data_IF_758983690652
#
_entry.id   IF_758983690652
#
_cell.length_a   1.000
_cell.length_b   1.000
_cell.length_c   1.000
_cell.angle_alpha   90.00
_cell.angle_beta   90.00
_cell.angle_gamma   90.00
#
_symmetry.space_group_name_H-M   'P 1'
#
loop_
_entity.id
_entity.type
_entity.pdbx_description
1 polymer ?
#
# COMPACT_ATOMS: atom_id res chain seq x y z
N UNK A 1 53.14 73.36 61.04
CA UNK A 1 53.24 75.06 60.46
C UNK A 1 52.88 75.45 58.65
N UNK A 2 52.29 76.69 59.01
CA UNK A 2 52.35 77.64 57.73
C UNK A 2 51.73 77.13 56.69
N UNK A 3 51.12 77.72 55.75
CA UNK A 3 50.26 78.71 55.67
C UNK A 3 50.17 79.20 54.01
N UNK A 4 49.12 79.85 53.42
CA UNK A 4 49.50 80.70 52.11
C UNK A 4 47.69 80.07 51.38
N UNK A 5 46.86 80.26 50.65
CA UNK A 5 45.96 81.71 50.69
C UNK A 5 46.26 82.39 49.29
N UNK A 6 44.95 82.53 48.23
CA UNK A 6 45.05 83.52 47.05
C UNK A 6 45.81 82.50 46.06
N UNK A 7 45.04 82.77 44.58
CA UNK A 7 43.61 83.27 44.83
C UNK A 7 43.14 82.78 43.21
N UNK A 8 41.81 83.18 42.97
CA UNK A 8 41.23 83.32 41.64
C UNK A 8 41.51 82.97 40.32
N UNK A 9 40.39 82.14 39.77
CA UNK A 9 39.80 82.42 38.12
C UNK A 9 38.16 82.04 38.38
N UNK A 10 37.67 83.20 38.58
CA UNK A 10 36.05 83.25 37.96
C UNK A 10 35.95 83.23 36.87
N UNK A 11 35.86 81.80 35.49
CA UNK A 11 35.15 81.57 34.95
C UNK A 11 33.25 81.74 34.80
N UNK A 12 32.88 82.46 34.43
CA UNK A 12 31.56 82.36 34.61
C UNK A 12 30.89 82.05 33.12
N UNK A 13 30.42 80.65 33.61
CA UNK A 13 29.77 79.59 32.59
C UNK A 13 28.31 80.39 32.37
N UNK A 14 28.57 80.94 31.51
CA UNK A 14 26.57 81.02 30.78
C UNK A 14 25.73 79.51 30.53
N UNK A 15 25.61 78.97 31.01
CA UNK A 15 24.31 78.01 30.72
C UNK A 15 22.87 78.16 30.02
N UNK A 16 23.17 78.53 28.66
CA UNK A 16 22.15 78.27 27.90
C UNK A 16 21.29 77.37 28.00
N UNK A 17 19.90 77.32 28.81
CA UNK A 17 19.36 76.60 28.88
C UNK A 17 18.66 76.47 27.77
N UNK A 18 18.72 75.60 26.97
CA UNK A 18 17.94 74.88 25.55
C UNK A 18 16.86 74.43 26.48
N UNK A 19 15.57 75.01 25.83
CA UNK A 19 14.17 74.62 26.55
C UNK A 19 14.00 73.08 25.68
N UNK A 20 14.28 71.24 26.38
CA UNK A 20 13.71 70.73 25.98
C UNK A 20 12.38 70.18 25.31
N UNK A 21 12.28 70.46 23.79
CA UNK A 21 11.22 70.28 23.32
C UNK A 21 10.71 68.88 23.56
N UNK A 22 9.89 68.81 24.82
CA UNK A 22 9.04 67.59 25.29
C UNK A 22 8.36 66.81 23.27
N UNK A 23 9.08 66.01 22.78
CA UNK A 23 8.38 65.24 21.63
C UNK A 23 6.86 64.69 22.20
N UNK A 24 6.35 64.94 21.86
CA UNK A 24 4.82 64.78 21.97
C UNK A 24 4.81 63.13 21.37
N UNK A 25 4.51 61.89 22.05
CA UNK A 25 4.40 60.98 21.74
C UNK A 25 3.47 61.01 20.17
N UNK A 26 4.11 60.22 19.50
CA UNK A 26 3.19 60.39 18.15
C UNK A 26 1.96 59.21 18.58
N UNK A 27 0.60 59.88 18.29
CA UNK A 27 -0.19 59.53 17.51
C UNK A 27 -0.36 57.79 16.99
N UNK A 28 -0.82 57.01 18.48
CA UNK A 28 -0.37 55.81 18.14
C UNK A 28 -1.81 55.34 17.07
N UNK A 29 -1.56 54.42 16.30
CA UNK A 29 -2.92 54.71 14.70
C UNK A 29 -3.69 53.71 15.93
N UNK A 30 -4.72 53.57 15.35
CA UNK A 30 -5.89 52.52 15.48
C UNK A 30 -5.41 51.01 15.25
N UNK A 31 -6.01 50.65 16.21
CA UNK A 31 -5.74 48.96 15.68
C UNK A 31 -6.61 48.66 14.62
N UNK A 32 -6.47 48.36 13.32
CA UNK A 32 -7.83 47.90 12.20
C UNK A 32 -8.48 46.83 12.79
N UNK A 33 -9.82 46.92 12.91
CA UNK A 33 -11.07 46.03 12.83
C UNK A 33 -11.04 45.39 11.84
N UNK A 34 -12.08 44.27 11.53
CA UNK A 34 -11.63 43.42 10.46
C UNK A 34 -12.52 43.77 8.61
N UNK A 35 -13.50 44.85 9.61
CA UNK A 35 -14.36 45.64 8.63
C UNK A 35 -13.43 46.73 7.48
N UNK A 36 -12.36 46.88 8.73
CA UNK A 36 -11.10 48.19 7.87
C UNK A 36 -10.52 47.00 6.43
N UNK A 37 -10.26 45.68 7.44
CA UNK A 37 -9.57 44.62 6.26
C UNK A 37 -10.27 44.42 4.76
N UNK A 38 -11.67 44.18 5.34
CA UNK A 38 -12.68 43.91 4.70
C UNK A 38 -13.23 44.69 3.45
N UNK A 39 -13.03 46.14 3.60
CA UNK A 39 -13.61 46.73 2.86
C UNK A 39 -12.83 47.06 1.53
N UNK A 40 -11.32 46.66 1.40
CA UNK A 40 -10.69 46.74 0.56
C UNK A 40 -10.32 44.99 -0.20
N UNK A 41 -9.87 44.29 1.08
CA UNK A 41 -9.66 42.76 0.52
C UNK A 41 -11.18 41.55 0.44
N UNK A 42 -12.16 42.63 0.81
CA UNK A 42 -13.46 41.92 0.22
C UNK A 42 -13.88 42.10 -1.44
N UNK A 43 -13.27 42.84 -1.91
CA UNK A 43 -13.61 43.28 -2.89
C UNK A 43 -12.93 42.30 -4.11
N UNK A 44 -13.44 41.54 -5.53
CA UNK A 44 -12.80 40.37 -5.81
C UNK A 44 -12.02 42.01 -7.08
N UNK A 45 -12.14 42.98 -7.14
CA UNK A 45 -10.67 43.90 -8.30
C UNK A 45 -9.68 43.86 -6.87
N UNK A 46 -9.18 43.57 -5.83
CA UNK A 46 -8.64 43.83 -4.83
C UNK A 46 -7.04 42.95 -5.29
N UNK A 47 -6.16 44.00 -6.13
CA UNK A 47 -4.66 43.32 -6.50
C UNK A 47 -3.45 44.71 -5.88
N UNK A 48 -2.92 43.10 -5.68
CA UNK A 48 -1.07 44.41 -5.11
C UNK A 48 -0.80 45.41 -6.52
N UNK A 49 0.28 45.97 -6.24
CA UNK A 49 0.97 46.71 -7.11
C UNK A 49 1.01 46.08 -7.94
N UNK A 50 1.58 44.42 -8.07
CA UNK A 50 2.23 44.00 -9.52
C UNK A 50 1.07 43.16 -9.74
N UNK A 51 0.17 43.31 -9.59
CA UNK A 51 -1.40 42.49 -10.59
C UNK A 51 -2.21 41.68 -9.49
N UNK A 52 -1.27 41.14 -8.23
CA UNK A 52 -1.61 39.60 -8.01
C UNK A 52 -2.78 40.07 -7.20
N UNK A 53 -4.09 39.27 -7.29
CA UNK A 53 -4.99 39.33 -6.52
C UNK A 53 -4.48 39.57 -5.07
N UNK A 54 -5.29 39.66 -4.54
CA UNK A 54 -5.10 40.38 -2.82
C UNK A 54 -6.81 39.67 -2.21
N UNK A 55 -7.80 39.00 -2.80
CA UNK A 55 -8.71 39.19 -2.14
C UNK A 55 -9.19 38.15 -1.36
N UNK A 56 -9.81 38.21 -0.08
CA UNK A 56 -10.41 37.23 0.80
C UNK A 56 -12.21 36.81 0.91
N UNK A 57 -12.48 35.82 1.05
CA UNK A 57 -13.63 35.61 0.50
C UNK A 57 -14.06 35.75 2.02
N UNK A 58 -14.66 36.78 2.03
CA UNK A 58 -15.17 36.93 3.80
C UNK A 58 -16.26 35.89 4.51
N UNK A 59 -17.14 35.52 3.46
CA UNK A 59 -18.02 34.83 3.92
C UNK A 59 -17.41 32.95 4.24
N UNK A 60 -16.47 32.73 3.30
CA UNK A 60 -16.04 31.35 3.94
C UNK A 60 -14.83 31.65 5.21
N UNK A 61 -14.48 32.75 5.14
CA UNK A 61 -13.58 33.22 6.52
C UNK A 61 -14.21 33.17 7.73
N UNK A 62 -15.89 33.59 7.77
CA UNK A 62 -16.70 33.92 8.95
C UNK A 62 -17.10 32.28 8.91
N UNK A 63 -17.13 31.40 8.20
CA UNK A 63 -16.85 29.68 8.50
C UNK A 63 -16.00 28.92 8.82
N UNK A 64 -15.03 29.21 8.64
CA UNK A 64 -14.06 29.07 9.28
C UNK A 64 -13.58 28.61 10.53
N UNK A 65 -12.66 27.72 10.80
CA UNK A 65 -12.63 27.83 12.04
C UNK A 65 -11.84 28.84 13.28
N UNK A 66 -10.93 29.87 12.51
CA UNK A 66 -10.74 30.70 12.67
C UNK A 66 -11.57 32.41 12.26
N UNK A 67 -12.96 31.80 12.01
CA UNK A 67 -13.55 33.00 11.65
C UNK A 67 -14.06 34.01 12.49
N UNK A 68 -14.06 33.47 13.70
CA UNK A 68 -14.44 34.40 15.49
C UNK A 68 -12.96 35.04 15.94
N UNK A 69 -12.10 34.92 14.72
CA UNK A 69 -10.68 36.09 14.91
C UNK A 69 -10.71 37.00 14.71
N UNK A 70 -9.59 38.31 14.57
CA UNK A 70 -9.56 39.45 13.90
C UNK A 70 -8.37 39.12 13.12
N UNK A 71 -8.63 39.58 11.87
CA UNK A 71 -7.03 39.51 10.69
C UNK A 71 -5.81 40.32 11.29
N UNK A 72 -5.60 40.91 12.13
CA UNK A 72 -4.68 41.49 12.89
C UNK A 72 -4.08 40.00 13.70
N UNK A 73 -5.04 39.35 14.37
CA UNK A 73 -4.52 37.90 15.36
C UNK A 73 -3.45 36.81 14.49
N UNK A 74 -3.95 36.85 13.44
CA UNK A 74 -2.65 36.04 12.70
C UNK A 74 -1.53 37.46 11.54
N UNK A 75 -2.15 38.55 10.96
CA UNK A 75 -1.19 39.31 10.85
C UNK A 75 -0.80 40.11 11.93
N UNK A 76 -0.04 39.61 12.21
CA UNK A 76 0.51 40.42 13.43
C UNK A 76 1.20 41.80 13.45
N UNK A 77 1.90 42.01 12.80
CA UNK A 77 2.89 42.76 11.81
C UNK A 77 2.02 44.29 11.82
N UNK A 78 0.55 44.17 11.48
CA UNK A 78 -0.74 44.96 11.73
C UNK A 78 -1.42 45.32 13.00
N UNK A 79 -0.83 44.05 14.04
CA UNK A 79 -1.81 44.38 15.48
C UNK A 79 -1.16 46.05 16.01
N UNK A 80 0.13 46.62 15.71
CA UNK A 80 0.28 47.86 16.22
C UNK A 80 -0.07 49.26 15.54
N UNK A 81 -1.37 49.24 14.88
CA UNK A 81 -1.97 50.38 13.89
C UNK A 81 -0.95 50.36 12.66
N UNK A 82 -1.35 50.74 11.38
CA UNK A 82 -0.81 50.77 10.30
C UNK A 82 -1.28 51.82 9.49
N UNK A 83 -0.59 52.41 8.79
CA UNK A 83 -1.28 53.83 7.84
C UNK A 83 -2.22 52.99 6.51
N UNK A 84 -3.15 52.94 5.75
CA UNK A 84 -3.80 52.08 4.86
C UNK A 84 -3.48 53.55 3.37
N UNK A 85 -3.45 53.00 2.60
CA UNK A 85 -2.86 51.42 2.56
C UNK A 85 -1.77 50.68 2.62
N UNK A 86 -1.84 49.47 3.77
CA UNK A 86 -0.35 49.08 4.05
C UNK A 86 0.28 48.67 3.25
N UNK A 87 1.77 48.84 3.45
CA UNK A 87 2.73 47.95 2.41
C UNK A 87 2.79 46.41 2.24
N UNK A 88 3.13 46.35 0.78
CA UNK A 88 3.04 45.42 0.12
C UNK A 88 3.15 43.92 0.60
N UNK A 89 4.35 44.27 1.42
CA UNK A 89 5.34 43.09 2.08
C UNK A 89 5.27 42.58 3.53
N UNK A 90 4.03 42.28 3.60
CA UNK A 90 3.67 41.67 5.06
C UNK A 90 5.14 40.63 5.66
N UNK A 91 4.65 40.17 7.05
CA UNK A 91 5.30 39.05 7.45
C UNK A 91 4.60 37.84 7.67
N UNK A 92 4.65 36.76 6.90
CA UNK A 92 4.22 35.43 6.95
C UNK A 92 3.51 35.07 8.57
N UNK A 93 2.37 34.89 8.45
CA UNK A 93 1.27 34.44 9.17
C UNK A 93 2.16 33.27 9.94
N UNK A 94 2.16 33.24 11.02
CA UNK A 94 3.30 32.14 12.05
C UNK A 94 1.71 31.29 12.55
N UNK A 95 1.79 30.45 12.11
CA UNK A 95 0.75 28.70 13.07
C UNK A 95 0.87 28.48 14.62
N UNK A 96 2.49 28.73 14.28
CA UNK A 96 3.26 28.46 16.02
C UNK A 96 2.82 28.76 17.05
N UNK A 97 2.13 30.05 16.53
CA UNK A 97 1.78 30.95 17.46
C UNK A 97 0.43 30.63 18.82
N UNK A 98 -0.18 30.04 18.17
CA UNK A 98 -1.82 29.34 18.66
C UNK A 98 -1.50 27.74 17.99
N UNK A 99 -0.67 27.18 17.32
CA UNK A 99 -0.38 25.57 16.94
C UNK A 99 0.57 25.37 17.30
N UNK A 100 1.65 25.41 18.35
CA UNK A 100 2.94 25.25 18.84
C UNK A 100 3.17 23.43 18.33
N UNK A 101 2.65 22.87 19.22
CA UNK A 101 2.38 21.46 19.22
C UNK A 101 2.10 20.75 17.42
N UNK A 102 1.16 21.15 16.93
CA UNK A 102 1.53 20.48 15.51
C UNK A 102 2.29 21.05 14.57
N UNK A 103 2.86 22.33 14.88
CA UNK A 103 3.81 22.67 13.60
C UNK A 103 5.66 22.14 14.51
N UNK A 104 5.59 21.82 15.70
CA UNK A 104 6.68 21.15 16.50
C UNK A 104 6.41 19.93 15.27
N UNK A 105 5.39 18.52 15.60
CA UNK A 105 5.23 17.86 14.93
C UNK A 105 5.64 17.54 13.79
N UNK A 106 4.89 18.65 12.64
CA UNK A 106 5.26 18.72 11.40
C UNK A 106 6.35 19.07 10.73
N UNK A 107 7.31 19.97 11.54
CA UNK A 107 9.05 20.13 11.45
C UNK A 107 9.63 18.50 11.40
N UNK A 108 9.18 17.47 12.60
CA UNK A 108 9.91 16.12 12.47
C UNK A 108 9.12 15.25 11.57
N UNK A 109 8.29 15.76 10.27
CA UNK A 109 7.99 15.10 9.58
C UNK A 109 8.70 15.22 8.25
N UNK A 110 8.67 13.86 6.94
CA UNK A 110 9.68 13.94 6.03
C UNK A 110 8.96 15.18 4.70
N UNK A 111 7.41 16.10 5.19
CA UNK A 111 7.10 17.16 4.02
C UNK A 111 8.51 18.02 4.68
N UNK A 112 8.19 18.66 5.99
CA UNK A 112 9.50 19.59 6.37
C UNK A 112 10.51 19.71 5.85
N UNK A 113 11.10 18.38 6.00
CA UNK A 113 12.35 17.64 6.12
C UNK A 113 13.18 18.28 4.18
N UNK A 114 11.48 17.49 3.39
CA UNK A 114 11.95 17.96 2.08
C UNK A 114 12.14 19.46 1.76
N UNK A 115 11.17 20.28 2.24
CA UNK A 115 11.31 21.77 2.53
C UNK A 115 12.25 22.62 3.11
N UNK A 116 13.42 22.13 3.93
CA UNK A 116 14.23 22.84 4.26
C UNK A 116 15.23 21.94 3.67
N UNK A 117 15.47 20.97 2.78
CA UNK A 117 16.34 20.60 1.85
C UNK A 117 16.28 21.30 1.16
N UNK A 118 15.15 21.92 -0.55
CA UNK A 118 14.75 22.50 -0.95
C UNK A 118 14.13 23.56 -1.24
N UNK A 119 14.39 24.63 -1.32
CA UNK A 119 12.89 26.08 -1.10
C UNK A 119 12.18 25.74 -1.82
N UNK A 120 12.57 25.17 -2.65
CA UNK A 120 11.58 25.08 -4.14
C UNK A 120 10.40 23.46 -4.10
N UNK A 121 10.82 22.74 -3.06
CA UNK A 121 10.21 21.55 -2.95
C UNK A 121 8.83 21.85 -2.94
N UNK A 122 8.18 20.75 -3.69
CA UNK A 122 6.52 20.69 -3.90
C UNK A 122 6.37 19.86 -2.55
N UNK A 123 7.23 19.66 -1.43
CA UNK A 123 6.67 19.26 -0.45
C UNK A 123 4.65 19.76 0.64
N UNK A 124 4.30 19.38 0.97
CA UNK A 124 2.98 19.80 1.16
C UNK A 124 3.07 20.92 2.39
N UNK A 125 2.50 21.92 2.66
CA UNK A 125 2.45 22.54 3.66
C UNK A 125 1.03 23.15 4.37
N UNK A 126 1.22 23.55 5.25
CA UNK A 126 -0.12 23.17 6.11
C UNK A 126 -1.69 23.37 5.42
N UNK A 127 -1.18 24.51 4.64
CA UNK A 127 -2.66 24.55 4.17
C UNK A 127 -2.93 23.90 2.82
N UNK A 128 -2.03 23.00 2.12
CA UNK A 128 -2.46 22.04 1.58
C UNK A 128 -2.78 20.98 1.89
N UNK A 129 -2.70 20.63 3.06
CA UNK A 129 -3.70 19.68 3.76
C UNK A 129 -4.98 19.97 4.27
N UNK A 130 -4.72 21.36 4.80
CA UNK A 130 -5.99 22.07 5.32
C UNK A 130 -7.26 22.55 4.52
N UNK A 131 -6.70 22.51 3.53
CA UNK A 131 -7.98 23.58 2.46
C UNK A 131 -7.70 24.46 1.39
N UNK A 132 -6.21 24.56 1.40
CA UNK A 132 -5.75 25.47 0.49
C UNK A 132 -5.60 26.95 0.85
N UNK A 133 -6.06 27.44 1.93
CA UNK A 133 -6.11 29.06 2.53
C UNK A 133 -5.99 28.77 3.53
N UNK A 134 -5.44 29.63 4.44
CA UNK A 134 -5.45 30.23 6.06
C UNK A 134 -6.36 30.64 5.75
N UNK A 135 -7.07 31.29 5.15
CA UNK A 135 -8.33 32.09 5.39
C UNK A 135 -9.69 31.20 5.61
N UNK A 136 -9.61 29.99 5.25
CA UNK A 136 -10.71 28.92 4.67
C UNK A 136 -10.43 27.41 5.11
N UNK A 137 -9.68 27.67 6.21
CA UNK A 137 -9.32 26.12 7.10
C UNK A 137 -10.89 25.69 7.84
N UNK A 138 -11.60 24.99 7.69
CA UNK A 138 -13.06 23.98 8.12
C UNK A 138 -12.35 23.48 9.24
N UNK A 139 -12.96 22.89 10.18
CA UNK A 139 -12.63 22.05 11.36
C UNK A 139 -13.01 20.46 10.80
N UNK A 140 -11.83 19.86 11.27
CA UNK A 140 -12.27 18.61 11.07
C UNK A 140 -13.54 17.65 10.72
N UNK A 141 -14.37 17.96 11.85
CA UNK A 141 -15.40 17.11 11.88
C UNK A 141 -16.79 18.18 10.97
N UNK A 142 -15.91 18.99 10.06
CA UNK A 142 -17.18 19.83 8.91
C UNK A 142 -16.79 18.32 7.84
N UNK A 143 -18.20 18.12 7.80
CA UNK A 143 -17.51 17.10 6.22
C UNK A 143 -17.03 17.69 4.76
N UNK A 144 -17.15 18.88 5.03
CA UNK A 144 -16.35 19.52 3.67
C UNK A 144 -14.98 20.15 4.11
N UNK A 145 -14.90 20.29 5.05
CA UNK A 145 -13.02 19.90 5.48
C UNK A 145 -12.13 18.38 4.52
N UNK A 146 -11.11 19.52 3.84
CA UNK A 146 -10.28 18.85 3.78
C UNK A 146 -9.27 17.41 4.56
N UNK A 147 -9.53 17.74 5.88
CA UNK A 147 -8.85 16.93 6.94
C UNK A 147 -10.34 16.27 7.56
N UNK A 148 -11.36 16.43 6.98
CA UNK A 148 -12.51 15.24 7.38
C UNK A 148 -11.98 14.08 7.22
N UNK A 149 -12.59 12.76 8.35
CA UNK A 149 -11.88 11.50 7.72
C UNK A 149 -12.48 10.75 7.12
N UNK A 150 -13.51 11.15 5.96
CA UNK A 150 -13.56 10.78 4.75
C UNK A 150 -13.19 11.29 3.41
N UNK A 151 -12.45 12.67 3.74
CA UNK A 151 -11.72 13.07 2.61
C UNK A 151 -10.01 13.06 2.97
N UNK A 152 -9.83 12.82 4.26
CA UNK A 152 -8.22 12.54 4.29
C UNK A 152 -7.29 11.94 3.08
N UNK A 153 -8.14 10.58 2.47
CA UNK A 153 -7.29 9.60 1.71
C UNK A 153 -7.63 10.51 0.31
N UNK A 154 -8.46 11.49 -0.32
CA UNK A 154 -8.08 12.14 -1.35
C UNK A 154 -7.22 13.63 -1.03
N UNK A 155 -7.07 13.77 0.03
CA UNK A 155 -6.27 14.98 -0.09
C UNK A 155 -4.82 14.81 0.30
N UNK A 156 -4.64 13.50 0.55
CA UNK A 156 -3.48 13.11 0.24
C UNK A 156 -2.77 12.57 -1.17
N UNK A 157 -4.11 12.43 -1.75
CA UNK A 157 -3.90 11.72 -3.16
C UNK A 157 -4.08 12.74 -4.20
N UNK A 158 -4.22 14.21 -3.89
CA UNK A 158 -3.68 14.95 -4.74
C UNK A 158 -2.13 15.27 -5.22
N UNK A 159 -1.58 14.89 -4.12
CA UNK A 159 0.23 14.71 -4.63
C UNK A 159 0.37 13.30 -4.54
N UNK A 160 -0.26 12.17 -4.21
CA UNK A 160 0.20 10.81 -3.84
C UNK A 160 -0.76 10.09 -4.78
N UNK A 161 -1.27 10.61 -5.78
CA UNK A 161 -2.16 9.47 -6.90
C UNK A 161 -1.77 9.60 -7.84
N UNK A 162 -0.69 10.57 -8.10
CA UNK A 162 -0.91 10.36 -9.75
C UNK A 162 -0.11 8.95 -10.44
N UNK A 163 -0.63 8.81 -11.63
CA UNK A 163 0.19 7.34 -12.51
C UNK A 163 1.69 8.12 -13.26
N UNK A 164 1.75 8.94 -12.65
CA UNK A 164 3.31 9.54 -13.22
C UNK A 164 3.91 9.71 -11.96
N UNK A 165 5.11 9.19 -11.93
CA UNK A 165 6.41 8.91 -10.93
C UNK A 165 6.58 10.52 -10.74
N UNK A 166 5.84 10.97 -9.72
CA UNK A 166 6.39 12.19 -8.64
C UNK A 166 7.95 11.54 -8.11
N UNK A 167 8.75 11.54 -9.09
CA UNK A 167 10.01 11.41 -8.08
C UNK A 167 10.76 12.46 -7.05
N UNK A 168 10.29 11.99 -6.37
CA UNK A 168 10.10 12.89 -4.70
C UNK A 168 11.19 11.44 -4.31
N UNK A 169 11.84 11.42 -4.55
CA UNK A 169 13.36 10.98 -4.29
C UNK A 169 12.65 8.86 -3.85
N UNK A 170 13.35 8.45 -4.65
CA UNK A 170 13.50 7.26 -4.64
C UNK A 170 12.46 6.03 -4.60
N UNK A 171 11.53 5.93 -4.66
CA UNK A 171 10.33 4.93 -4.93
C UNK A 171 9.39 5.12 -5.92
N UNK A 172 9.21 3.65 -6.33
CA UNK A 172 8.65 3.30 -7.39
C UNK A 172 7.00 2.74 -7.08
N UNK A 173 6.33 3.80 -6.20
CA UNK A 173 5.06 3.27 -5.99
C UNK A 173 4.26 4.54 -6.56
N UNK A 174 4.07 4.35 -7.87
CA UNK A 174 3.16 4.80 -8.84
C UNK A 174 1.85 3.79 -8.02
N UNK A 175 0.38 5.08 -8.16
CA UNK A 175 -0.78 4.78 -7.78
C UNK A 175 -0.90 4.22 -6.02
N UNK A 176 -0.64 4.48 -5.27
CA UNK A 176 -0.48 4.12 -3.97
C UNK A 176 -1.98 4.37 -3.12
N UNK A 177 -2.32 5.85 -3.68
CA UNK A 177 -3.15 5.88 -3.50
C UNK A 177 -4.55 5.47 -4.12
N UNK A 178 -4.79 4.88 -5.72
CA UNK A 178 -5.41 3.82 -6.32
C UNK A 178 -5.85 2.59 -5.71
N UNK A 179 -4.54 2.38 -5.22
CA UNK A 179 -4.52 0.87 -4.46
C UNK A 179 -4.73 0.88 -2.92
N UNK A 180 -5.10 1.81 -2.41
CA UNK A 180 -5.52 2.09 -1.13
C UNK A 180 -7.08 2.27 -1.15
N UNK A 181 -7.39 2.88 -2.21
CA UNK A 181 -8.98 3.67 -2.93
C UNK A 181 -9.56 2.20 -3.04
N UNK A 182 -8.93 0.98 -3.58
CA UNK A 182 -9.71 -0.27 -4.31
C UNK A 182 -9.33 -1.18 -2.93
N UNK A 183 -8.11 -1.02 -1.57
CA UNK A 183 -8.72 -1.83 -0.71
C UNK A 183 -9.73 -2.06 0.04
N UNK A 184 -10.21 -2.82 0.82
CA UNK A 184 -11.04 -2.89 1.87
C UNK A 184 -11.68 -1.99 2.46
N UNK A 185 -10.46 -1.28 3.16
CA UNK A 185 -10.22 0.38 3.84
C UNK A 185 -10.96 1.41 2.87
N UNK A 186 -10.51 1.36 1.94
CA UNK A 186 -10.85 2.43 1.03
C UNK A 186 -12.30 2.75 0.34
N UNK A 187 -12.57 1.48 0.29
CA UNK A 187 -13.88 0.94 -0.26
C UNK A 187 -15.04 0.91 1.33
N UNK A 188 -14.45 0.76 2.30
CA UNK A 188 -15.38 0.83 3.37
C UNK A 188 -16.12 2.72 3.66
N UNK A 189 -14.72 3.34 3.38
CA UNK A 189 -14.76 4.76 3.51
C UNK A 189 -15.27 5.33 2.43
N UNK A 190 -14.85 4.89 1.57
CA UNK A 190 -15.67 5.88 0.08
C UNK A 190 -16.50 5.59 -0.21
N UNK A 191 -17.08 4.14 -0.41
CA UNK A 191 -18.72 3.62 -0.93
C UNK A 191 -19.37 3.49 -0.07
N UNK A 192 -19.16 3.16 1.79
CA UNK A 192 -20.38 2.73 2.55
C UNK A 192 -20.08 3.89 3.33
N UNK A 193 -18.91 4.79 3.39
CA UNK A 193 -19.33 6.35 4.69
C UNK A 193 -18.86 5.46 6.07
N UNK A 194 -18.24 4.43 6.65
CA UNK A 194 -17.90 4.15 7.64
C UNK A 194 -16.79 4.71 8.33
N UNK A 195 -16.82 5.47 8.72
CA UNK A 195 -15.89 6.39 9.29
C UNK A 195 -15.14 5.63 10.61
N UNK A 196 -15.13 4.68 11.05
CA UNK A 196 -14.53 3.51 11.64
C UNK A 196 -13.48 3.13 10.72
N UNK A 197 -13.30 2.64 9.60
CA UNK A 197 -12.42 2.34 8.17
C UNK A 197 -10.61 3.45 8.64
N UNK A 198 -9.68 2.80 8.66
CA UNK A 198 -8.74 3.70 8.60
C UNK A 198 -8.09 4.29 7.18
N UNK A 199 -7.61 5.27 7.62
CA UNK A 199 -7.23 6.38 6.35
C UNK A 199 -6.12 6.31 6.14
N UNK A 200 -5.52 7.05 5.40
CA UNK A 200 -3.73 7.34 5.45
C UNK A 200 -3.25 7.49 6.68
N UNK A 201 -4.08 8.56 7.42
CA UNK A 201 -3.33 9.32 8.85
C UNK A 201 -3.10 8.35 9.89
N UNK A 202 -4.34 7.27 10.21
CA UNK A 202 -4.45 6.36 10.89
C UNK A 202 -3.28 5.64 10.71
N UNK A 203 -2.74 5.23 10.06
CA UNK A 203 -1.10 4.39 9.91
C UNK A 203 -0.17 4.76 9.92
N UNK A 204 0.19 6.47 9.01
CA UNK A 204 1.17 6.75 8.97
C UNK A 204 1.56 8.27 10.03
N UNK A 205 0.54 8.53 10.40
CA UNK A 205 0.23 9.23 11.15
C UNK A 205 -0.19 10.92 10.76
N UNK A 206 -0.34 12.00 11.42
CA UNK A 206 -1.33 13.15 11.25
C UNK A 206 -0.30 14.32 10.47
N UNK A 207 0.46 15.07 11.70
CA UNK A 207 1.32 16.10 11.45
C UNK A 207 2.65 15.81 11.43
N UNK A 208 3.44 14.49 12.02
CA UNK A 208 4.48 13.59 12.23
C UNK A 208 4.74 12.52 11.20
N UNK A 209 4.21 12.83 9.97
CA UNK A 209 4.57 11.66 9.01
C UNK A 209 6.17 11.68 8.71
N UNK A 210 6.33 10.52 9.20
CA UNK A 210 7.97 10.06 9.34
C UNK A 210 8.45 9.06 8.14
N UNK A 211 9.59 8.78 7.71
CA UNK A 211 9.72 7.92 6.94
C UNK A 211 9.95 6.10 7.71
N UNK A 212 9.62 5.46 7.17
CA UNK A 212 9.20 4.06 7.29
C UNK A 212 10.76 3.23 8.09
N UNK A 213 11.83 3.41 7.39
CA UNK A 213 13.22 2.99 8.07
C UNK A 213 13.07 3.98 9.11
N UNK A 214 12.87 4.54 10.20
CA UNK A 214 12.98 5.33 11.36
C UNK A 214 12.12 4.49 12.22
N UNK A 215 13.22 3.93 13.42
CA UNK A 215 12.51 3.22 14.44
C UNK A 215 11.23 3.47 14.99
N UNK A 216 11.00 4.90 15.01
CA UNK A 216 9.69 5.47 15.88
C UNK A 216 8.24 5.51 14.38
N UNK A 217 8.68 5.32 13.39
CA UNK A 217 7.82 5.48 12.23
C UNK A 217 6.51 4.29 12.86
N UNK A 218 5.37 4.96 12.92
CA UNK A 218 4.59 3.81 13.21
C UNK A 218 4.21 2.59 11.80
N UNK A 219 4.84 3.12 11.09
CA UNK A 219 5.14 2.27 10.07
C UNK A 219 6.09 1.01 9.36
N UNK A 220 6.89 1.36 10.51
CA UNK A 220 8.42 0.47 10.92
C UNK A 220 7.82 -0.57 10.43
N UNK A 221 8.72 -1.75 9.91
CA UNK A 221 8.66 -3.32 9.91
C UNK A 221 8.17 -3.54 11.57
N UNK A 222 8.73 -2.98 12.58
CA UNK A 222 8.89 -3.59 14.07
C UNK A 222 7.45 -3.09 14.77
N UNK A 223 7.02 -1.90 14.08
CA UNK A 223 5.84 -1.29 14.22
C UNK A 223 4.45 -1.59 13.92
N UNK A 224 4.51 -2.11 12.46
CA UNK A 224 3.30 -2.24 11.84
C UNK A 224 2.55 -2.96 12.65
N UNK A 225 2.70 -4.64 13.20
CA UNK A 225 1.53 -5.60 14.14
C UNK A 225 0.92 -4.43 15.14
N UNK A 226 1.60 -3.22 15.62
CA UNK A 226 1.28 -2.56 16.44
C UNK A 226 0.14 -1.30 15.80
N UNK A 227 0.52 -0.61 14.75
CA UNK A 227 -0.38 -0.04 13.99
C UNK A 227 -2.02 -0.98 13.46
N UNK A 228 -1.48 -1.45 12.88
CA UNK A 228 -2.39 -2.77 12.90
C UNK A 228 -3.46 -3.00 13.64
N UNK A 229 -2.64 -3.48 15.05
CA UNK A 229 -3.45 -3.98 15.90
C UNK A 229 -4.46 -2.49 16.82
N UNK A 230 -4.14 -2.00 16.61
CA UNK A 230 -5.13 -0.20 17.21
C UNK A 230 -6.61 -0.71 16.56
N UNK A 231 -6.95 -1.34 15.55
CA UNK A 231 -8.25 -1.73 15.71
C UNK A 231 -8.30 -3.50 15.14
N UNK A 232 -7.41 -3.96 14.91
CA UNK A 232 -7.31 -5.33 15.10
C UNK A 232 -6.49 -6.06 15.99
N UNK A 233 -7.26 -5.56 17.49
CA UNK A 233 -5.57 -6.27 18.76
C UNK A 233 -6.28 -7.60 18.96
N UNK A 234 -7.35 -8.04 18.52
CA UNK A 234 -7.17 -9.50 19.16
C UNK A 234 -6.35 -10.45 17.90
N UNK A 235 -6.11 -10.41 16.46
CA UNK A 235 -5.20 -10.90 15.59
C UNK A 235 -4.01 -10.68 15.91
N UNK A 236 -3.38 -9.02 16.49
CA UNK A 236 -2.26 -8.81 16.90
C UNK A 236 -1.89 -9.85 18.39
N UNK A 237 -2.38 -10.14 19.07
CA UNK A 237 -1.95 -11.07 19.92
C UNK A 237 -1.85 -11.86 19.75
N UNK A 238 -2.75 -12.71 18.68
CA UNK A 238 -2.43 -14.11 18.18
C UNK A 238 -1.51 -13.95 17.17
N UNK A 239 -0.92 -13.00 16.70
CA UNK A 239 0.68 -13.01 15.88
C UNK A 239 1.44 -12.53 16.69
N UNK A 240 1.50 -12.18 18.08
CA UNK A 240 2.27 -11.82 18.54
C UNK A 240 2.89 -13.62 19.56
N UNK A 241 1.71 -14.40 19.93
CA UNK A 241 2.06 -15.53 20.15
C UNK A 241 2.74 -16.46 19.21
N UNK A 242 2.66 -16.28 17.83
CA UNK A 242 3.45 -17.06 17.12
C UNK A 242 4.76 -16.77 16.70
N UNK A 243 5.84 -17.67 16.01
CA UNK A 243 6.95 -17.76 15.74
C UNK A 243 7.24 -16.57 14.94
N UNK A 244 6.33 -16.18 14.10
CA UNK A 244 7.15 -14.70 13.43
C UNK A 244 7.04 -13.46 14.59
N UNK A 245 5.92 -13.16 15.45
CA UNK A 245 5.63 -12.14 16.09
C UNK A 245 6.82 -12.67 17.02
N UNK A 246 7.19 -13.84 17.89
CA UNK A 246 8.24 -13.80 18.52
C UNK A 246 10.14 -13.32 18.13
N UNK A 247 9.79 -13.53 16.78
CA UNK A 247 10.88 -13.03 16.22
C UNK A 247 11.09 -11.87 15.81
N UNK A 248 10.01 -11.48 15.02
CA UNK A 248 9.78 -9.52 14.85
C UNK A 248 10.27 -8.86 16.38
N UNK A 249 9.27 -9.26 17.55
CA UNK A 249 9.76 -8.76 18.85
C UNK A 249 10.98 -9.03 19.27
N UNK A 250 11.84 -10.09 19.27
CA UNK A 250 13.30 -10.27 19.47
C UNK A 250 14.22 -9.58 18.33
N UNK A 251 13.67 -8.68 17.03
CA UNK A 251 14.14 -7.72 16.93
C UNK A 251 14.87 -8.24 15.04
N UNK A 252 14.56 -9.46 14.92
CA UNK A 252 14.61 -9.81 13.39
C UNK A 252 13.36 -8.93 12.50
N UNK A 253 14.22 -8.13 12.13
CA UNK A 253 13.48 -7.64 11.58
C UNK A 253 13.37 -7.77 9.74
N UNK A 254 13.80 -9.13 9.62
CA UNK A 254 13.50 -9.49 8.02
C UNK A 254 12.25 -10.85 8.65
N UNK A 255 11.46 -11.28 9.75
CA UNK A 255 10.82 -11.64 10.14
C UNK A 255 9.29 -10.90 9.23
N UNK A 256 8.51 -11.78 9.01
CA UNK A 256 6.77 -11.19 8.31
C UNK A 256 6.23 -10.48 9.12
N UNK A 257 5.74 -9.39 8.88
CA UNK A 257 5.03 -9.06 9.90
C UNK A 257 2.93 -8.78 8.96
N UNK A 258 2.35 -7.85 9.58
CA UNK A 258 0.96 -7.71 8.77
C UNK A 258 1.19 -7.47 7.50
N UNK A 259 2.00 -6.46 6.99
CA UNK A 259 2.07 -6.48 5.42
C UNK A 259 2.76 -7.41 4.47
N UNK A 260 3.68 -8.35 5.21
CA UNK A 260 4.34 -9.08 4.21
C UNK A 260 3.28 -9.81 4.00
N UNK A 261 1.94 -10.18 4.68
CA UNK A 261 1.41 -11.44 3.83
C UNK A 261 -0.03 -10.55 3.16
N UNK A 262 -0.53 -9.65 4.08
CA UNK A 262 -1.63 -8.84 3.36
C UNK A 262 -1.54 -7.28 2.58
N UNK A 263 -0.62 -7.36 2.36
CA UNK A 263 -0.67 -5.84 1.55
C UNK A 263 -1.08 -4.63 2.69
N UNK A 264 0.26 -3.56 2.46
CA UNK A 264 -0.21 -2.14 3.00
C UNK A 264 -0.98 -1.64 3.26
N UNK A 265 -1.18 -1.38 1.49
CA UNK A 265 -2.03 -0.72 1.00
C UNK A 265 -3.22 -0.90 -0.05
N UNK A 266 -3.29 -2.75 -0.75
CA UNK A 266 -3.89 -3.18 -1.16
C UNK A 266 -4.72 -4.15 -0.36
N UNK A 267 -5.29 -3.94 0.77
CA UNK A 267 -5.47 -5.03 1.71
C UNK A 267 -6.65 -5.45 1.17
N UNK A 268 -7.23 -6.96 1.16
CA UNK A 268 -8.19 -7.20 0.95
C UNK A 268 -8.69 -8.08 1.80
N UNK A 269 -10.13 -8.15 1.18
CA UNK A 269 -10.81 -9.10 2.24
C UNK A 269 -10.44 -10.73 2.17
N UNK A 270 -10.36 -11.75 3.46
CA UNK A 270 -9.84 -13.10 3.28
C UNK A 270 -10.44 -13.92 3.16
N UNK A 271 -11.64 -13.30 2.74
CA UNK A 271 -13.06 -14.39 2.55
C UNK A 271 -13.47 -14.95 1.12
N UNK A 272 -12.82 -14.07 0.17
CA UNK A 272 -12.20 -14.14 -1.40
C UNK A 272 -11.71 -15.64 -1.83
N UNK A 273 -12.30 -16.18 -2.77
CA UNK A 273 -11.26 -17.20 -3.40
C UNK A 273 -10.05 -16.65 -3.78
N UNK A 274 -9.62 -15.81 -4.85
CA UNK A 274 -8.58 -14.85 -4.99
C UNK A 274 -7.28 -14.92 -3.45
N UNK A 275 -8.45 -13.76 -2.66
CA UNK A 275 -7.45 -13.99 -1.63
C UNK A 275 -6.67 -15.46 -1.02
N UNK A 276 -7.96 -16.34 -0.74
CA UNK A 276 -7.42 -17.39 -0.16
C UNK A 276 -6.23 -18.64 -1.02
N UNK A 277 -6.57 -18.76 -2.69
CA UNK A 277 -5.06 -18.86 -3.62
C UNK A 277 -4.34 -18.04 -3.51
N UNK A 278 -4.17 -16.80 -3.55
CA UNK A 278 -2.93 -15.78 -3.10
C UNK A 278 -2.37 -16.02 -1.42
N UNK A 279 -2.91 -16.30 -0.40
CA UNK A 279 -3.04 -16.53 0.30
C UNK A 279 -0.93 -17.85 0.34
N UNK A 280 -1.89 -19.06 -0.21
CA UNK A 280 -0.53 -20.03 -0.24
C UNK A 280 0.55 -19.40 -1.13
N UNK A 281 0.52 -18.14 -2.00
CA UNK A 281 1.81 -17.95 -2.61
C UNK A 281 2.60 -17.06 -1.53
N UNK A 282 1.75 -15.77 -0.54
CA UNK A 282 2.70 -15.35 0.20
C UNK A 282 3.39 -16.01 1.36
N UNK A 283 3.16 -17.26 1.23
CA UNK A 283 4.14 -18.21 2.51
C UNK A 283 5.05 -18.55 1.95
N UNK A 284 5.03 -18.52 0.49
CA UNK A 284 5.98 -19.14 -0.51
C UNK A 284 7.29 -18.21 -0.90
N UNK A 285 7.00 -16.98 -0.62
CA UNK A 285 7.84 -16.00 -0.93
C UNK A 285 9.13 -16.08 -0.13
N UNK A 286 8.65 -16.53 1.00
CA UNK A 286 9.81 -16.96 2.46
C UNK A 286 9.95 -18.51 2.66
N UNK A 287 9.00 -19.18 2.18
CA UNK A 287 9.30 -20.79 2.38
C UNK A 287 9.24 -21.32 1.10
N UNK A 288 9.87 -20.62 0.39
CA UNK A 288 10.14 -21.49 -1.11
C UNK A 288 9.98 -23.17 -1.18
N UNK A 289 10.49 -23.80 -0.64
CA UNK A 289 10.94 -25.46 -0.76
C UNK A 289 9.92 -26.18 -0.12
N UNK A 290 8.95 -25.66 0.85
CA UNK A 290 7.49 -25.95 1.67
C UNK A 290 6.65 -25.68 0.21
N UNK A 291 6.87 -24.62 -0.25
CA UNK A 291 5.87 -24.15 -1.60
C UNK A 291 6.20 -25.31 -2.36
N UNK A 292 7.20 -25.69 -2.91
CA UNK A 292 7.70 -26.57 -4.14
C UNK A 292 7.31 -27.79 -3.74
N UNK A 293 7.43 -28.18 -2.29
CA UNK A 293 7.23 -29.55 -1.86
C UNK A 293 5.36 -29.86 -1.79
N UNK A 294 4.89 -28.72 -0.83
CA UNK A 294 3.32 -28.36 -1.17
C UNK A 294 2.86 -28.84 -2.61
N UNK A 295 3.18 -28.07 -3.42
CA UNK A 295 2.91 -28.47 -5.14
C UNK A 295 2.73 -29.47 -5.70
N UNK A 296 3.60 -30.88 -4.81
CA UNK A 296 3.51 -32.19 -5.75
C UNK A 296 2.33 -32.74 -5.12
N UNK A 297 1.56 -32.38 -3.64
CA UNK A 297 0.37 -33.14 -3.15
C UNK A 297 -0.56 -32.55 -4.04
N UNK A 298 -2.00 -33.34 -3.41
CA UNK A 298 -3.19 -33.09 -4.12
C UNK A 298 -3.33 -31.69 -3.70
N UNK A 299 -3.34 -31.32 -2.50
CA UNK A 299 -3.79 -30.30 -2.39
C UNK A 299 -3.07 -28.95 -2.63
N UNK A 300 -1.62 -28.97 -2.80
CA UNK A 300 -0.81 -28.41 -3.88
C UNK A 300 -1.47 -28.09 -5.19
N UNK A 301 -1.67 -29.20 -5.82
CA UNK A 301 -2.13 -29.23 -7.07
C UNK A 301 -3.91 -28.73 -7.38
N UNK A 302 -4.84 -28.82 -6.34
CA UNK A 302 -5.77 -28.58 -6.42
C UNK A 302 -6.12 -27.20 -5.99
N UNK A 303 -5.08 -26.84 -5.62
CA UNK A 303 -4.95 -25.03 -5.19
C UNK A 303 -4.49 -24.51 -6.41
N UNK A 304 -4.01 -25.17 -7.60
CA UNK A 304 -3.35 -24.69 -9.11
C UNK A 304 -3.67 -24.53 -9.89
N UNK A 305 -5.03 -25.32 -9.59
CA UNK A 305 -6.29 -25.30 -10.60
C UNK A 305 -7.25 -24.05 -10.00
N UNK A 306 -7.12 -23.40 -8.89
CA UNK A 306 -8.44 -22.42 -8.65
C UNK A 306 -8.86 -23.23 -8.04
N UNK A 307 -9.03 -24.09 -7.13
CA UNK A 307 -10.12 -24.37 -5.95
C UNK A 307 -9.96 -24.59 -4.71
N UNK A 308 -10.74 -23.60 -4.17
CA UNK A 308 -10.55 -22.75 -2.85
C UNK A 308 -10.89 -24.13 -1.32
N UNK A 309 -11.52 -24.98 -1.62
CA UNK A 309 -12.13 -26.19 -0.84
C UNK A 309 -11.03 -26.91 -0.42
N UNK A 310 -10.29 -26.79 -0.54
CA UNK A 310 -8.98 -27.74 0.09
C UNK A 310 -7.90 -27.35 1.18
N UNK A 311 -7.20 -28.20 1.75
CA UNK A 311 -6.34 -27.30 2.41
C UNK A 311 -5.20 -26.82 1.73
N UNK A 312 -4.79 -25.30 2.60
CA UNK A 312 -4.00 -24.40 2.27
C UNK A 312 -3.31 -24.17 3.60
N UNK A 313 -1.67 -23.67 3.70
CA UNK A 313 -0.79 -23.72 4.44
C UNK A 313 -1.51 -23.14 6.42
N UNK A 314 -2.40 -22.21 6.17
CA UNK A 314 -2.51 -21.50 6.48
C UNK A 314 -3.89 -22.63 7.87
N UNK A 315 -4.52 -23.84 6.89
CA UNK A 315 -5.68 -24.50 7.58
C UNK A 315 -4.97 -25.68 8.41
N UNK A 316 -3.36 -26.03 7.93
CA UNK A 316 -2.60 -26.62 8.82
C UNK A 316 -2.18 -26.29 10.04
N UNK A 317 -1.44 -25.42 9.77
CA UNK A 317 -0.34 -24.20 10.74
C UNK A 317 -1.18 -23.49 11.39
N UNK A 318 -2.40 -22.69 11.14
CA UNK A 318 -3.13 -21.68 11.52
C UNK A 318 -2.72 -20.46 10.63
N UNK A 319 -3.57 -19.30 10.81
CA UNK A 319 -3.33 -18.34 10.21
C UNK A 319 -2.47 -17.10 10.56
N UNK A 320 -2.66 -16.67 11.45
CA UNK A 320 -1.91 -15.53 13.08
C UNK A 320 -0.65 -15.64 14.03
N UNK A 321 -1.80 -17.08 14.54
CA UNK A 321 -0.98 -17.95 15.47
C UNK A 321 -0.12 -18.95 14.90
N UNK A 322 1.24 -18.91 14.24
CA UNK A 322 1.84 -19.99 13.83
C UNK A 322 2.52 -20.47 14.72
N UNK A 323 2.84 -21.66 15.09
CA UNK A 323 3.43 -21.99 16.23
C UNK A 323 5.16 -23.82 15.50
N UNK A 324 6.01 -23.36 15.70
CA UNK A 324 6.68 -24.56 15.39
C UNK A 324 6.21 -26.39 16.07
N UNK A 325 6.47 -27.17 15.08
CA UNK A 325 5.96 -28.21 14.64
C UNK A 325 5.93 -29.11 16.56
N UNK A 326 7.78 -28.58 17.20
CA UNK A 326 7.45 -28.97 18.46
C UNK A 326 6.88 -28.61 19.74
N UNK A 327 6.17 -27.16 19.19
CA UNK A 327 5.20 -26.54 20.20
C UNK A 327 3.83 -27.52 20.39
N UNK A 328 3.24 -28.27 21.46
CA UNK A 328 2.23 -28.96 22.10
C UNK A 328 1.31 -27.82 21.72
N UNK A 329 1.00 -27.14 21.56
CA UNK A 329 -0.38 -26.11 21.01
C UNK A 329 -0.40 -26.33 19.33
N UNK A 330 1.07 -26.25 18.79
CA UNK A 330 0.79 -26.19 16.94
C UNK A 330 -0.48 -26.94 16.76
N UNK A 331 -1.04 -26.76 15.49
CA UNK A 331 -2.33 -27.48 14.89
C UNK A 331 -1.59 -28.73 13.96
N UNK A 332 0.25 -28.53 13.73
CA UNK A 332 0.53 -29.46 12.87
C UNK A 332 1.59 -30.65 14.52
N UNK A 333 1.55 -30.33 15.22
CA UNK A 333 2.01 -30.86 16.65
C UNK A 333 1.70 -32.68 16.48
N UNK A 334 2.59 -33.75 16.96
CA UNK A 334 2.37 -34.91 15.87
C UNK A 334 1.45 -35.45 16.96
N UNK A 335 0.63 -35.12 18.04
CA UNK A 335 -0.27 -35.02 19.22
C UNK A 335 -1.80 -34.63 18.33
N UNK A 336 -1.79 -33.45 17.53
CA UNK A 336 -2.76 -32.73 16.97
C UNK A 336 -3.41 -32.64 15.98
N UNK A 337 -2.59 -33.79 14.95
CA UNK A 337 -2.93 -34.20 13.76
C UNK A 337 -3.76 -35.06 13.37
N UNK A 338 -4.66 -36.13 14.05
CA UNK A 338 -5.94 -36.42 14.05
C UNK A 338 -6.52 -35.17 13.98
N UNK A 339 -6.60 -34.54 15.00
CA UNK A 339 -7.16 -33.45 14.97
C UNK A 339 -7.87 -32.45 13.65
N UNK A 340 -6.30 -31.76 13.56
CA UNK A 340 -6.49 -30.82 12.42
C UNK A 340 -6.92 -31.79 11.14
N UNK A 341 -5.91 -33.14 10.69
CA UNK A 341 -6.79 -33.85 9.29
C UNK A 341 -8.30 -34.00 9.27
N UNK A 342 -8.61 -34.56 10.42
CA UNK A 342 -9.85 -34.24 10.80
C UNK A 342 -11.27 -33.66 10.85
N UNK A 343 -10.86 -32.48 10.68
CA UNK A 343 -11.06 -31.10 10.66
C UNK A 343 -12.22 -31.45 8.75
N UNK A 344 -11.46 -31.97 8.11
CA UNK A 344 -11.87 -32.30 6.34
C UNK A 344 -11.57 -33.75 6.42
N UNK A 345 -10.98 -34.59 6.82
CA UNK A 345 -11.37 -36.40 6.67
C UNK A 345 -11.53 -36.84 7.93
N UNK A 346 -12.97 -37.08 7.40
CA UNK A 346 -13.79 -38.13 8.59
C UNK A 346 -13.09 -39.09 8.80
N UNK A 347 -13.20 -39.80 10.30
CA UNK A 347 -12.26 -40.95 10.41
C UNK A 347 -11.17 -41.30 10.10
N UNK A 348 -9.81 -39.69 10.16
CA UNK A 348 -8.77 -39.95 10.32
C UNK A 348 -8.01 -40.47 11.35
N UNK A 349 -7.00 -41.38 11.21
CA UNK A 349 -6.13 -42.18 12.11
C UNK A 349 -5.07 -42.10 12.33
N UNK A 350 -4.29 -42.67 13.11
CA UNK A 350 -2.83 -42.18 13.22
C UNK A 350 -1.83 -42.84 11.59
N UNK A 351 -2.02 -43.79 11.04
CA UNK A 351 -1.87 -44.57 9.79
C UNK A 351 -2.24 -43.36 8.63
N UNK A 352 -3.64 -42.84 8.80
CA UNK A 352 -3.80 -41.61 7.73
C UNK A 352 -2.68 -40.26 8.08
N UNK A 353 -2.61 -39.99 9.10
CA UNK A 353 -1.65 -38.72 9.32
C UNK A 353 -0.16 -38.49 9.36
N UNK A 354 0.39 -40.15 9.27
CA UNK A 354 1.75 -40.32 8.80
C UNK A 354 1.97 -40.00 7.59
N UNK A 355 0.52 -39.50 6.64
CA UNK A 355 1.12 -39.31 5.34
C UNK A 355 1.91 -37.13 5.84
N UNK A 356 3.28 -37.16 4.94
CA UNK A 356 3.79 -36.11 5.19
C UNK A 356 3.58 -35.12 3.72
N UNK A 357 2.45 -33.57 4.45
CA UNK A 357 2.37 -33.27 3.45
C UNK A 357 3.33 -31.84 2.66
N UNK A 358 4.68 -32.07 2.88
CA UNK A 358 6.27 -31.68 2.39
C UNK A 358 6.87 -33.00 1.96
N UNK A 359 6.62 -34.21 2.03
CA UNK A 359 7.52 -34.69 1.54
C UNK A 359 8.56 -34.68 0.01
N UNK A 360 9.99 -34.43 0.09
CA UNK A 360 10.60 -34.19 -0.96
C UNK A 360 11.22 -35.53 -1.54
N UNK A 361 10.78 -35.57 -2.70
CA UNK A 361 10.79 -36.90 -3.41
C UNK A 361 12.60 -36.62 -4.63
N UNK A 362 12.87 -35.44 -3.86
CA UNK A 362 14.77 -35.03 -4.77
C UNK A 362 15.81 -35.18 -3.54
N UNK A 363 15.41 -35.69 -2.12
CA UNK A 363 16.01 -35.77 -1.55
C UNK A 363 16.36 -37.10 -0.67
N UNK A 364 17.36 -37.61 -0.85
CA UNK A 364 17.37 -39.29 -0.76
C UNK A 364 17.79 -39.15 0.40
N UNK A 365 18.36 -38.73 1.14
CA UNK A 365 18.78 -38.53 2.34
C UNK A 365 17.91 -38.60 3.53
N UNK A 366 16.73 -38.16 3.28
CA UNK A 366 14.98 -37.93 4.44
C UNK A 366 14.22 -39.41 4.00
N UNK A 367 13.87 -39.21 2.36
CA UNK A 367 13.16 -40.23 2.34
C UNK A 367 13.92 -40.93 1.25
N UNK A 368 14.87 -42.12 1.03
CA UNK A 368 14.97 -43.07 0.58
C UNK A 368 13.96 -43.63 -0.26
N UNK A 369 13.24 -44.24 -0.25
CA UNK A 369 11.82 -45.18 -0.57
C UNK A 369 11.41 -44.00 -1.27
N UNK A 370 11.01 -42.76 -1.28
CA UNK A 370 10.17 -42.02 -2.20
C UNK A 370 11.16 -41.62 -2.94
N UNK A 371 12.69 -41.28 -2.79
CA UNK A 371 13.29 -40.75 -3.85
C UNK A 371 13.38 -41.93 -4.82
N UNK A 372 13.29 -43.24 -4.77
CA UNK A 372 13.76 -44.78 -5.65
C UNK A 372 12.51 -44.34 -6.01
N UNK A 373 11.34 -44.82 -5.59
CA UNK A 373 9.99 -45.19 -6.41
C UNK A 373 9.60 -44.12 -7.80
N UNK A 374 9.91 -42.47 -6.48
CA UNK A 374 9.81 -41.70 -7.63
C UNK A 374 10.49 -41.58 -9.23
N UNK A 375 11.76 -41.81 -8.91
CA UNK A 375 12.36 -42.34 -10.42
C UNK A 375 12.42 -43.27 -11.18
N UNK A 376 12.14 -44.59 -10.37
CA UNK A 376 11.66 -45.00 -11.12
C UNK A 376 9.99 -44.67 -11.62
N UNK A 377 9.01 -44.50 -11.22
CA UNK A 377 7.77 -44.18 -12.45
C UNK A 377 8.44 -43.15 -12.93
N UNK A 378 9.22 -42.18 -13.21
CA UNK A 378 9.58 -41.08 -13.70
C UNK A 378 10.40 -42.15 -15.26
N UNK A 379 10.97 -42.97 -15.16
CA UNK A 379 11.77 -43.41 -15.74
C UNK A 379 10.97 -44.43 -16.76
N UNK A 380 10.09 -45.32 -15.83
CA UNK A 380 8.93 -46.40 -16.49
C UNK A 380 8.31 -45.17 -17.19
N UNK A 381 7.83 -44.07 -17.13
CA UNK A 381 6.73 -43.03 -17.93
C UNK A 381 7.51 -42.73 -19.24
N UNK A 382 8.94 -42.15 -19.14
CA UNK A 382 9.48 -41.76 -19.92
C UNK A 382 9.82 -42.98 -20.97
N UNK A 383 10.36 -43.72 -21.12
CA UNK A 383 10.80 -45.54 -21.30
C UNK A 383 9.48 -45.49 -21.92
N UNK A 384 7.92 -45.26 -21.46
CA UNK A 384 6.65 -46.29 -21.97
C UNK A 384 6.42 -44.73 -23.19
N UNK A 385 6.33 -43.65 -23.09
CA UNK A 385 5.97 -42.54 -24.05
C UNK A 385 7.00 -42.17 -25.07
N UNK A 386 8.75 -42.57 -25.01
CA UNK A 386 9.69 -42.87 -25.81
C UNK A 386 9.71 -43.86 -26.52
N UNK A 387 9.53 -44.78 -26.24
CA UNK A 387 9.42 -46.10 -26.95
C UNK A 387 8.16 -46.02 -27.78
N UNK A 388 6.87 -45.84 -27.43
CA UNK A 388 5.51 -45.70 -28.06
C UNK A 388 5.74 -44.89 -28.65
N UNK A 389 6.32 -43.55 -28.53
CA UNK A 389 6.04 -42.74 -29.47
C UNK A 389 7.26 -42.52 -30.72
N UNK A 390 8.12 -43.21 -30.13
CA UNK A 390 9.22 -43.88 -31.48
C UNK A 390 8.23 -44.26 -32.25
N UNK A 391 7.76 -45.22 -32.58
CA UNK A 391 7.07 -46.56 -32.39
C UNK A 391 6.18 -46.00 -33.80
N UNK A 392 5.21 -44.59 -32.98
CA UNK A 392 4.46 -44.48 -33.98
C UNK A 392 4.89 -43.39 -35.03
N UNK A 393 6.02 -42.65 -34.60
CA UNK A 393 6.50 -42.18 -35.56
C UNK A 393 7.23 -42.83 -36.71
N UNK A 394 7.93 -43.54 -36.76
CA UNK A 394 8.60 -44.84 -37.51
C UNK A 394 7.09 -45.39 -38.17
N UNK A 395 6.25 -45.68 -37.84
CA UNK A 395 4.93 -46.23 -38.58
C UNK A 395 4.61 -45.18 -39.71
N UNK A 396 4.23 -44.53 -38.87
CA UNK A 396 3.69 -43.13 -39.67
C UNK A 396 4.68 -42.95 -40.94
N UNK A 397 6.01 -42.80 -40.68
CA UNK A 397 7.00 -42.71 -41.47
C UNK A 397 6.75 -43.59 -42.94
N UNK A 398 6.64 -44.71 -42.63
CA UNK A 398 6.82 -46.16 -43.47
C UNK A 398 5.01 -46.11 -44.17
N UNK A 399 4.11 -45.87 -43.40
CA UNK A 399 2.99 -45.02 -43.55
C UNK A 399 2.81 -44.50 -44.69
N UNK A 400 3.40 -42.70 -44.77
CA UNK A 400 3.65 -42.05 -45.92
C UNK A 400 4.72 -42.45 -47.28
N UNK A 401 5.69 -43.29 -47.18
CA UNK A 401 6.49 -43.67 -47.81
C UNK A 401 5.45 -44.82 -48.25
N UNK A 402 5.09 -45.85 -48.28
CA UNK A 402 4.04 -46.46 -48.76
C UNK A 402 2.71 -46.38 -49.92
N UNK A 403 2.70 -44.79 -49.37
CA UNK A 403 1.39 -44.16 -50.48
C UNK A 403 1.71 -43.53 -51.42
N UNK A 404 2.97 -43.44 -52.01
CA UNK A 404 3.12 -43.17 -53.03
C UNK A 404 2.73 -44.24 -54.17
N UNK A 405 2.36 -43.92 -54.93
CA UNK A 405 1.05 -44.24 -56.05
C UNK A 405 2.30 -45.12 -56.69
N UNK A 406 2.62 -46.32 -56.89
CA UNK A 406 3.37 -46.90 -58.10
C UNK A 406 2.05 -46.51 -59.51
N UNK A 407 2.79 -45.97 -60.15
CA UNK A 407 1.97 -46.10 -61.67
C UNK A 407 2.74 -46.73 -62.69
N UNK A 408 1.34 -48.14 -63.02
CA UNK A 408 1.47 -49.42 -63.64
C UNK A 408 2.22 -48.73 -64.91
N UNK A 409 2.81 -49.11 -65.84
CA UNK A 409 3.07 -49.31 -67.25
C UNK A 409 1.98 -49.16 -67.90
N UNK A 410 1.60 -48.82 -69.03
CA UNK A 410 -0.15 -49.09 -69.92
C UNK A 410 0.55 -50.84 -70.67
N UNK A 411 -0.83 -51.46 -70.29
CA UNK A 411 -0.23 -52.59 -70.96
C UNK A 411 -1.37 -53.16 -72.07
N UNK A 412 0.08 -53.75 -72.85
CA UNK A 412 -0.06 -53.82 -74.60
C UNK A 412 -1.39 -54.69 -74.37
N UNK A 413 -2.12 -54.93 -75.22
CA UNK A 413 -3.15 -55.22 -75.62
C UNK A 413 -2.88 -56.44 -76.82
N UNK A 414 -3.09 -57.69 -76.14
CA UNK A 414 -3.49 -59.36 -77.15
C UNK A 414 -4.66 -59.24 -77.93
N UNK A 415 -4.58 -59.79 -79.50
CA UNK A 415 -6.05 -59.42 -80.00
C UNK A 415 -6.51 -60.45 -79.79
N UNK A 416 -7.86 -59.79 -79.97
CA UNK A 416 -9.36 -60.76 -79.71
C UNK A 416 -9.26 -62.58 -80.42
N UNK A 417 -9.64 -63.44 -80.10
CA UNK A 417 -10.24 -64.44 -80.41
C UNK A 417 -12.10 -64.68 -80.20
N UNK A 418 -12.20 -65.23 -81.68
CA UNK A 418 -13.43 -65.62 -81.36
C UNK A 418 -14.00 -66.79 -80.88
N UNK A 419 -15.59 -66.81 -81.07
CA UNK A 419 -16.43 -68.09 -80.96
C UNK A 419 -16.48 -68.43 -79.35
N UNK A 420 -17.88 -69.37 -79.04
CA UNK A 420 -19.48 -69.56 -79.74
C UNK A 420 -20.10 -68.97 -78.99
N UNK A 421 -21.79 -68.87 -79.44
CA UNK A 421 -22.66 -69.00 -78.92
C UNK A 421 -24.13 -70.18 -78.99
N UNK A 422 -24.12 -70.57 -78.07
CA UNK A 422 -25.66 -71.28 -77.63
C UNK A 422 -26.36 -70.98 -76.63
N UNK A 423 -27.56 -71.61 -75.89
CA UNK A 423 -28.63 -71.43 -76.41
C UNK A 423 -29.32 -71.35 -75.41
N UNK A 424 -30.90 -70.36 -75.54
CA UNK A 424 -31.92 -70.56 -74.17
C UNK A 424 -32.75 -71.22 -73.47
N UNK A 425 -32.57 -71.51 -73.03
CA UNK A 425 -33.75 -72.72 -72.20
C UNK A 425 -34.62 -72.14 -71.03
N UNK A 426 -36.01 -72.85 -70.88
CA UNK A 426 -37.32 -72.17 -70.82
C UNK A 426 -37.89 -71.94 -69.42
N UNK A 427 -38.51 -71.25 -68.79
CA UNK A 427 -39.23 -71.41 -67.65
C UNK A 427 -39.86 -72.60 -67.44
N UNK A 428 -40.27 -73.21 -66.21
CA UNK A 428 -41.16 -73.96 -65.56
C UNK A 428 -41.82 -72.97 -64.54
N UNK A 429 -43.04 -73.53 -64.27
CA UNK A 429 -43.88 -72.80 -63.25
C UNK A 429 -43.85 -73.75 -62.46
N UNK A 430 -44.22 -73.73 -60.27
CA UNK A 430 -45.05 -73.87 -59.91
C UNK A 430 -45.17 -73.38 -58.82
N UNK A 431 -46.72 -73.02 -58.03
CA UNK A 431 -46.46 -72.45 -56.76
C UNK A 431 -47.41 -73.04 -56.40
N UNK A 432 -46.99 -73.31 -54.87
CA UNK A 432 -48.10 -73.62 -53.66
C UNK A 432 -47.64 -72.41 -52.93
#
# INVERSE_FOLDING_TARGET
MRGRIAAWCMSALLLAAVPALAQTPAPKLPVPANEDCQACHGDPSATRANGAPVVVDTERFAKSAHGPLSCVDCHSDLAAGVEFPHPDKLAKVKCATCHEQSVEQYEHGIHADARHKDPNSRAATCVDCHGGSAHGILPSSDPESATNKLKVARTCAKCHGNKAPVNLSGGRNGAVAALFHDSIHGQALAKKGLVVAPTCSDCHGNHAIVPKRLPDSPVSPRNVPVTCGKCHEGIRHEFAGGIHGAKLAGGNLSAPNCASCHSAHGIARTDTDDWQLHAVEQCGTCHKESLKTYRDTFHGQVTALGFTPVAKCVDCHGAHEVLPRQDGRSAVAEANLIKTCGQCHEGATANFVAYNPHANKHDKSRLPLLYYSARFMEGLLVFVFGFFGVHTMLWFSRGRTARVPHVPPPAKHPALRAVEKPAPRKREVTGD
#
